data_IF_200281625209
#
_entry.id   IF_200281625209
#
_cell.length_a   1.000
_cell.length_b   1.000
_cell.length_c   1.000
_cell.angle_alpha   90.00
_cell.angle_beta   90.00
_cell.angle_gamma   90.00
#
_symmetry.space_group_name_H-M   'P 1'
#
loop_
_entity.id
_entity.type
_entity.pdbx_description
1 polymer ?
#
# COMPACT_ATOMS: atom_id res chain seq x y z
N UNK A 1 42.11 17.10 20.22
CA UNK A 1 40.49 17.78 19.15
C UNK A 1 39.09 16.38 19.72
N UNK A 2 38.24 17.55 19.63
CA UNK A 2 37.00 16.41 20.00
C UNK A 2 36.55 16.40 18.80
N UNK A 3 35.86 15.05 18.88
CA UNK A 3 35.64 14.57 17.17
C UNK A 3 34.36 14.83 17.43
N UNK A 4 33.40 15.29 16.25
CA UNK A 4 32.32 15.64 16.29
C UNK A 4 31.43 14.74 16.02
N UNK A 5 30.50 14.61 17.15
CA UNK A 5 29.15 13.39 17.00
C UNK A 5 28.93 14.04 15.80
N UNK A 6 28.90 12.59 14.87
CA UNK A 6 27.44 12.88 13.49
C UNK A 6 26.40 13.15 14.21
N UNK A 7 25.83 14.15 13.77
CA UNK A 7 24.02 14.12 13.61
C UNK A 7 23.80 13.25 12.95
N UNK A 8 22.60 12.55 13.28
CA UNK A 8 22.11 11.45 11.72
C UNK A 8 20.81 11.94 12.16
N UNK A 9 20.05 13.19 10.86
CA UNK A 9 19.65 14.04 10.61
C UNK A 9 18.35 12.85 10.35
N UNK A 10 16.58 12.72 10.54
CA UNK A 10 15.88 12.17 10.80
C UNK A 10 15.50 12.16 8.87
N UNK A 11 15.44 10.48 8.34
CA UNK A 11 15.16 10.75 7.23
C UNK A 11 13.74 9.95 7.34
N UNK A 12 13.06 10.01 5.75
CA UNK A 12 11.91 9.61 5.76
C UNK A 12 11.89 9.15 4.72
N UNK A 13 11.02 8.11 4.50
CA UNK A 13 10.32 7.39 3.02
C UNK A 13 8.53 7.42 3.96
N UNK A 14 7.69 8.16 2.43
CA UNK A 14 6.90 8.00 2.54
C UNK A 14 6.46 7.09 1.29
N UNK A 15 5.09 5.98 1.52
CA UNK A 15 4.49 5.64 0.80
C UNK A 15 3.75 6.59 -0.20
N UNK A 16 3.28 5.82 -1.58
CA UNK A 16 2.50 6.33 -2.69
C UNK A 16 1.18 6.51 -2.63
N UNK A 17 0.55 5.78 -2.57
CA UNK A 17 -1.03 5.32 -2.71
C UNK A 17 -1.60 5.20 -1.76
N UNK A 18 -2.47 6.47 -1.45
CA UNK A 18 -3.06 6.85 -0.27
C UNK A 18 -2.54 7.46 0.77
N UNK A 19 -1.06 7.98 0.57
CA UNK A 19 -0.04 9.21 1.44
C UNK A 19 -0.15 9.80 0.58
N UNK A 20 0.74 10.20 -0.62
CA UNK A 20 1.20 11.08 -1.25
C UNK A 20 -0.19 11.53 -2.44
N UNK A 21 -0.68 10.15 -3.21
CA UNK A 21 -1.62 10.25 -4.10
C UNK A 21 -3.19 9.59 -3.20
N UNK A 22 -4.18 10.48 -3.64
CA UNK A 22 -5.13 10.02 -3.13
C UNK A 22 -5.79 8.90 -4.42
N UNK A 23 -4.86 7.66 -4.37
CA UNK A 23 -5.46 6.83 -5.10
C UNK A 23 -5.97 4.95 -4.54
N UNK A 24 -6.02 5.26 -3.61
CA UNK A 24 -6.37 3.81 -2.98
C UNK A 24 -7.66 3.55 -3.73
N UNK A 25 -9.27 4.58 -3.44
CA UNK A 25 -10.35 3.83 -3.94
C UNK A 25 -10.02 3.52 -5.53
N UNK A 26 -9.28 3.91 -6.11
CA UNK A 26 -9.29 3.16 -7.61
C UNK A 26 -8.48 1.91 -8.15
N UNK A 27 -7.46 1.78 -6.46
CA UNK A 27 -6.51 0.58 -6.34
C UNK A 27 -8.41 -0.89 -6.52
N UNK A 28 -8.86 -0.45 -5.33
CA UNK A 28 -10.20 -1.02 -5.25
C UNK A 28 -10.82 -1.55 -5.95
N UNK A 29 -11.33 -0.55 -6.74
CA UNK A 29 -11.98 -1.05 -7.85
C UNK A 29 -11.52 -1.57 -9.35
N UNK A 30 -10.27 -1.07 -9.31
CA UNK A 30 -9.35 -2.16 -10.44
C UNK A 30 -9.30 -3.57 -9.63
N UNK A 31 -8.96 -3.89 -8.56
CA UNK A 31 -8.71 -4.90 -8.06
C UNK A 31 -10.20 -5.97 -7.77
N UNK A 32 -11.16 -5.37 -7.53
CA UNK A 32 -13.24 -5.71 -7.45
C UNK A 32 -13.34 -6.10 -8.79
N UNK A 33 -12.51 -5.06 -10.11
CA UNK A 33 -13.00 -5.56 -11.31
C UNK A 33 -12.12 -7.00 -12.17
N UNK A 34 -11.16 -6.80 -11.55
CA UNK A 34 -9.90 -7.98 -11.91
C UNK A 34 -10.64 -9.47 -11.18
N UNK A 35 -11.07 -9.31 -9.69
CA UNK A 35 -11.54 -10.26 -9.45
C UNK A 35 -12.87 -11.05 -9.82
N UNK A 36 -13.66 -10.31 -10.08
CA UNK A 36 -15.27 -10.28 -10.60
C UNK A 36 -15.01 -10.91 -11.92
N UNK A 37 -13.76 -10.67 -13.03
CA UNK A 37 -13.53 -11.06 -14.28
C UNK A 37 -13.11 -13.12 -13.97
N UNK A 38 -12.58 -12.88 -12.82
CA UNK A 38 -12.22 -14.30 -12.24
C UNK A 38 -13.33 -14.70 -11.37
N UNK A 39 -14.70 -14.69 -11.49
CA UNK A 39 -15.60 -14.98 -10.43
C UNK A 39 -15.51 -14.90 -9.10
N UNK A 40 -14.44 -14.70 -8.73
CA UNK A 40 -14.32 -14.45 -7.45
C UNK A 40 -14.78 -13.38 -6.51
N UNK A 41 -16.09 -12.94 -5.85
CA UNK A 41 -16.77 -12.24 -5.28
C UNK A 41 -16.49 -11.84 -3.68
N UNK A 42 -15.53 -11.35 -3.78
CA UNK A 42 -15.13 -10.34 -2.85
C UNK A 42 -15.86 -8.60 -2.19
N UNK A 43 -16.40 -8.56 -1.03
CA UNK A 43 -16.74 -7.35 -0.79
C UNK A 43 -15.28 -6.04 -0.82
N UNK A 44 -16.03 -4.99 -1.43
CA UNK A 44 -15.23 -3.78 -1.27
C UNK A 44 -14.07 -3.10 0.09
N UNK A 45 -14.78 -4.16 0.98
CA UNK A 45 -14.07 -3.58 2.46
C UNK A 45 -13.07 -4.78 2.60
N UNK A 46 -13.20 -6.22 1.98
CA UNK A 46 -12.03 -6.61 1.97
C UNK A 46 -10.94 -6.44 0.97
N UNK A 47 -11.67 -5.94 -0.16
CA UNK A 47 -10.24 -5.62 -0.67
C UNK A 47 -9.28 -4.35 -0.46
N UNK A 48 -10.07 -3.34 0.22
CA UNK A 48 -9.48 -2.04 0.47
C UNK A 48 -8.95 -2.44 1.51
N UNK A 49 -8.70 -3.77 2.69
CA UNK A 49 -8.07 -3.77 3.88
C UNK A 49 -6.67 -4.92 3.39
N UNK A 50 -6.63 -4.77 2.13
CA UNK A 50 -5.53 -5.34 1.77
C UNK A 50 -4.41 -4.59 0.30
N UNK A 51 -5.09 -3.29 0.36
CA UNK A 51 -4.02 -2.42 -0.51
C UNK A 51 -3.15 -2.38 0.23
N UNK A 52 -1.69 -1.88 -0.55
CA UNK A 52 -1.41 -1.66 0.30
C UNK A 52 -0.20 -3.01 0.68
N UNK A 53 -0.49 -4.27 0.56
CA UNK A 53 0.22 -5.14 0.22
C UNK A 53 0.96 -6.04 -0.65
N UNK A 54 1.95 -6.81 -0.63
CA UNK A 54 2.26 -7.29 -2.04
C UNK A 54 1.79 -8.74 -2.78
N UNK A 55 1.59 -8.77 -3.53
CA UNK A 55 0.89 -10.35 -4.14
C UNK A 55 1.26 -11.46 -3.41
N UNK A 56 2.43 -11.64 -2.98
CA UNK A 56 2.86 -12.86 -1.80
C UNK A 56 2.34 -12.58 -0.89
N UNK A 57 2.12 -11.43 0.13
CA UNK A 57 1.23 -11.06 1.32
C UNK A 57 -0.29 -11.37 1.26
N UNK A 58 -0.59 -11.15 -0.44
CA UNK A 58 -2.32 -11.61 -0.33
C UNK A 58 -2.85 -12.79 -0.28
N UNK A 59 -1.70 -14.50 0.42
CA UNK A 59 -2.43 -15.64 -0.57
C UNK A 59 -2.34 -16.55 1.16
N UNK A 60 -2.19 -15.25 2.52
CA UNK A 60 -2.66 -15.50 3.45
C UNK A 60 -3.64 -15.19 4.84
#
# INVERSE_FOLDING_TARGET
>A
MKGAAMRVETCFLFDLDGTLVDSVHQHVLAWGQALDEEGIALSVSRIHRKIGMSGGLFTN
#
